data_IF_872266822897
#
_entry.id   IF_872266822897
#
_cell.length_a   1.000
_cell.length_b   1.000
_cell.length_c   1.000
_cell.angle_alpha   90.00
_cell.angle_beta   90.00
_cell.angle_gamma   90.00
#
_symmetry.space_group_name_H-M   'P 1'
#
loop_
_entity.id
_entity.type
_entity.pdbx_description
1 polymer ?
#
# COMPACT_ATOMS: atom_id res chain seq x y z
N UNK A 1 -1.99 -13.96 -11.86
CA UNK A 1 -2.95 -12.61 -11.74
C UNK A 1 -2.76 -11.56 -12.40
N UNK A 2 -3.44 -10.77 -12.32
CA UNK A 2 -2.84 -9.30 -13.18
C UNK A 2 -1.90 -8.44 -12.14
N UNK A 3 -0.97 -8.35 -12.54
CA UNK A 3 0.22 -7.48 -11.55
C UNK A 3 -0.33 -6.20 -10.93
N UNK A 4 -1.46 -6.30 -9.74
CA UNK A 4 -2.35 -5.25 -9.53
C UNK A 4 -1.06 -4.29 -8.52
N UNK A 5 0.39 -4.86 -8.13
CA UNK A 5 0.89 -4.37 -7.08
C UNK A 5 1.76 -3.14 -8.42
N UNK A 6 2.30 -4.02 -9.73
CA UNK A 6 2.82 -3.06 -10.45
C UNK A 6 1.85 -1.82 -10.84
N UNK A 7 1.09 -2.27 -11.38
CA UNK A 7 -0.55 -1.30 -11.72
C UNK A 7 -0.55 0.30 -10.51
N UNK A 8 -0.35 -0.68 -9.27
CA UNK A 8 0.08 0.71 -8.10
C UNK A 8 1.02 1.22 -8.22
N UNK A 9 1.74 0.87 -8.29
CA UNK A 9 3.36 0.97 -8.20
C UNK A 9 3.41 2.73 -9.40
N UNK A 10 3.06 2.39 -10.39
CA UNK A 10 2.94 3.02 -11.71
C UNK A 10 1.91 4.34 -11.53
N UNK A 11 0.67 4.00 -11.05
CA UNK A 11 -0.10 4.86 -10.50
C UNK A 11 0.44 5.84 -9.11
N UNK A 12 1.10 5.38 -8.39
CA UNK A 12 1.24 6.49 -7.57
C UNK A 12 2.69 6.59 -7.30
N UNK A 13 3.09 6.73 -8.97
CA UNK A 13 4.56 7.75 -9.17
C UNK A 13 4.08 8.49 -9.87
N UNK A 14 2.93 7.95 -11.11
CA UNK A 14 2.50 9.23 -11.93
C UNK A 14 1.84 10.34 -11.01
N UNK A 15 0.71 10.15 -9.81
CA UNK A 15 0.22 11.12 -8.78
C UNK A 15 1.03 11.58 -8.17
N UNK A 16 2.25 11.21 -7.86
CA UNK A 16 3.21 12.00 -6.93
C UNK A 16 4.23 13.16 -7.66
N UNK A 17 4.98 12.86 -9.38
CA UNK A 17 5.00 13.56 -10.11
C UNK A 17 3.86 15.05 -9.93
N UNK A 18 2.99 14.87 -10.41
CA UNK A 18 2.02 15.65 -10.10
C UNK A 18 1.62 16.27 -9.01
N UNK A 19 1.38 15.24 -8.12
CA UNK A 19 1.27 16.30 -6.74
C UNK A 19 2.94 16.98 -6.75
N UNK A 20 4.11 16.88 -6.76
CA UNK A 20 5.50 17.85 -6.83
C UNK A 20 5.29 19.07 -7.73
N UNK A 21 4.53 19.24 -9.12
CA UNK A 21 4.12 20.17 -9.55
C UNK A 21 3.01 21.15 -8.92
N UNK A 22 1.86 20.63 -8.78
CA UNK A 22 0.88 20.87 -7.49
C UNK A 22 1.52 22.12 -6.62
N UNK A 23 2.47 21.62 -5.77
CA UNK A 23 2.43 22.05 -4.83
C UNK A 23 3.71 23.45 -4.88
N UNK A 24 4.30 23.16 -6.30
CA UNK A 24 4.75 24.45 -6.89
C UNK A 24 3.45 25.12 -6.98
N UNK A 25 2.12 25.76 -6.88
CA UNK A 25 1.40 26.53 -6.62
C UNK A 25 0.03 26.72 -5.39
N UNK A 26 0.57 27.66 -5.14
CA UNK A 26 0.25 28.07 -3.83
C UNK A 26 -1.47 27.49 -3.42
N UNK A 27 -2.58 28.27 -4.52
CA UNK A 27 -3.39 27.63 -5.16
C UNK A 27 -3.68 26.33 -4.98
N UNK A 28 -3.20 25.40 -5.51
CA UNK A 28 -3.45 23.82 -5.16
C UNK A 28 -3.43 23.37 -4.62
N UNK A 29 -2.76 23.51 -3.07
CA UNK A 29 -2.56 23.26 -1.97
C UNK A 29 -4.06 22.11 -1.57
N UNK A 30 -5.57 22.76 -1.51
CA UNK A 30 -6.79 21.91 -1.65
C UNK A 30 -6.74 20.03 -2.70
N UNK A 31 -6.21 20.79 -3.53
CA UNK A 31 -5.96 19.76 -4.89
C UNK A 31 -5.21 18.25 -4.31
N UNK A 32 -4.07 18.73 -3.70
CA UNK A 32 -2.85 18.15 -3.27
C UNK A 32 -3.59 17.07 -1.91
N UNK A 33 -4.22 17.83 -1.14
CA UNK A 33 -4.85 17.12 -0.23
C UNK A 33 -5.72 16.50 -0.57
N UNK A 34 -6.94 16.68 -1.87
CA UNK A 34 -7.35 15.49 -2.08
C UNK A 34 -7.04 14.38 -2.59
N UNK A 35 -5.58 14.57 -3.65
CA UNK A 35 -4.86 13.45 -4.00
C UNK A 35 -4.26 12.46 -3.01
N UNK A 36 -3.66 13.44 -1.73
CA UNK A 36 -3.29 12.63 -0.84
C UNK A 36 -4.64 11.12 0.17
N UNK A 37 -5.38 12.15 -0.07
CA UNK A 37 -6.77 11.70 1.01
C UNK A 37 -6.80 10.21 -0.19
N UNK A 38 -7.50 10.62 -1.31
CA UNK A 38 -7.33 9.09 -2.16
C UNK A 38 -6.28 8.34 -2.26
N UNK A 39 -5.48 8.19 -2.35
CA UNK A 39 -3.97 7.51 -2.22
C UNK A 39 -3.91 6.60 -1.08
N UNK A 40 -4.50 7.53 -0.13
CA UNK A 40 -4.57 6.84 1.55
C UNK A 40 -5.72 5.79 1.61
N UNK A 41 -6.77 5.95 0.93
CA UNK A 41 -7.63 5.35 0.87
C UNK A 41 -7.39 4.24 0.10
N UNK A 42 -7.11 4.35 -1.03
CA UNK A 42 -6.80 3.52 -2.26
C UNK A 42 -5.67 2.43 -1.85
N UNK A 43 -4.33 2.81 -0.70
CA UNK A 43 -3.63 2.01 0.05
C UNK A 43 -4.32 1.54 1.04
N UNK A 44 -5.34 1.46 1.91
CA UNK A 44 -6.20 0.87 2.21
C UNK A 44 -6.81 -0.38 1.93
N UNK A 45 -7.63 -0.32 0.96
CA UNK A 45 -7.91 -1.12 -0.27
C UNK A 45 -7.04 -2.15 -0.12
N UNK A 46 -6.12 -1.64 -0.95
CA UNK A 46 -4.89 -2.49 -1.35
C UNK A 46 -4.01 -3.53 -0.08
N UNK A 47 -4.52 -3.67 0.87
CA UNK A 47 -3.58 -3.66 2.01
C UNK A 47 -4.90 -4.69 2.35
N UNK A 48 -6.04 -3.89 2.42
CA UNK A 48 -6.88 -5.02 2.94
C UNK A 48 -7.62 -6.01 2.35
N UNK A 49 -7.18 -5.88 0.85
CA UNK A 49 -7.48 -6.92 0.28
C UNK A 49 -6.10 -7.76 -0.31
N UNK A 50 -5.16 -7.52 -0.37
CA UNK A 50 -3.76 -8.19 -0.28
C UNK A 50 -3.84 -9.09 1.20
N UNK A 51 -3.92 -8.48 2.44
CA UNK A 51 -3.90 -9.43 3.50
C UNK A 51 -5.19 -10.65 3.63
N UNK A 52 -6.47 -10.28 2.66
CA UNK A 52 -7.25 -11.47 2.43
C UNK A 52 -7.30 -12.68 1.45
N UNK A 53 -6.32 -11.96 0.25
CA UNK A 53 -5.82 -12.64 -0.81
C UNK A 53 -4.60 -13.71 -0.19
N UNK A 54 -4.05 -13.41 0.90
CA UNK A 54 -2.47 -13.66 1.29
C UNK A 54 -3.16 -14.46 2.60
N UNK A 55 -4.38 -14.56 2.84
CA UNK A 55 -4.70 -15.66 4.29
C UNK A 55 -5.22 -16.68 2.95
N UNK A 56 -6.31 -15.72 1.77
CA UNK A 56 -7.02 -17.04 1.11
C UNK A 56 -5.69 -18.39 0.34
N UNK A 57 -4.86 -17.56 -0.03
CA UNK A 57 -3.84 -18.03 -1.11
C UNK A 57 -2.74 -19.08 -0.20
N UNK A 58 -1.95 -18.73 0.73
CA UNK A 58 -1.08 -19.05 2.10
C UNK A 58 -1.25 -19.89 3.10
N UNK A 59 -0.62 -21.22 3.41
CA UNK A 59 -0.37 -22.41 4.22
C UNK A 59 -0.26 -21.67 5.68
N UNK A 60 -0.18 -22.21 6.36
CA UNK A 60 -0.59 -22.36 7.98
C UNK A 60 1.47 -22.20 8.36
N UNK A 61 1.83 -21.21 8.70
CA UNK A 61 3.43 -21.18 8.83
C UNK A 61 3.20 -21.55 10.91
N UNK A 62 3.51 -22.70 11.29
CA UNK A 62 3.71 -23.41 12.48
C UNK A 62 4.65 -22.59 13.12
N UNK A 63 4.49 -21.43 14.12
CA UNK A 63 6.19 -21.08 14.75
C UNK A 63 6.12 -21.84 15.59
N UNK A 64 7.03 -22.96 15.32
CA UNK A 64 8.39 -23.43 15.99
C UNK A 64 8.64 -23.01 17.77
N UNK A 65 8.04 -22.42 18.81
CA UNK A 65 9.23 -22.12 19.36
C UNK A 65 10.11 -23.39 20.00
N UNK A 66 11.40 -23.49 19.89
CA UNK A 66 12.24 -24.04 20.55
C UNK A 66 12.37 -23.91 21.76
N UNK A 67 11.58 -24.85 22.50
CA UNK A 67 11.98 -24.92 23.79
C UNK A 67 13.09 -25.24 24.57
N UNK A 68 14.11 -24.44 24.61
CA UNK A 68 15.13 -24.71 24.85
C UNK A 68 15.24 -25.15 26.45
N UNK A 69 15.38 -26.51 26.09
CA UNK A 69 15.78 -27.53 27.54
C UNK A 69 17.26 -27.23 28.17
N UNK A 70 17.32 -26.83 29.46
CA UNK A 70 18.18 -26.55 30.01
C UNK A 70 18.11 -26.79 31.43
N UNK A 71 18.73 -28.22 31.80
CA UNK A 71 19.17 -29.04 32.65
C UNK A 71 19.33 -28.44 34.01
#
# INVERSE_FOLDING_TARGET
MPNYEKMYAVLCGAIDDVMDELARIPLASPAVERLHSALEQAEEIYIRTSVYTAERAGNIIELRCDAESRE
#
